data_IF_295126525447
#
_entry.id   IF_295126525447
#
_cell.length_a   1.000
_cell.length_b   1.000
_cell.length_c   1.000
_cell.angle_alpha   90.00
_cell.angle_beta   90.00
_cell.angle_gamma   90.00
#
_symmetry.space_group_name_H-M   'P 1'
#
loop_
_entity.id
_entity.type
_entity.pdbx_description
1 polymer ?
#
# COMPACT_ATOMS: atom_id res chain seq x y z
N UNK A 1 -13.32 -8.83 25.74
CA UNK A 1 -11.82 -8.17 24.99
C UNK A 1 -12.06 -7.47 23.53
N UNK A 2 -11.73 -6.67 23.12
CA UNK A 2 -12.16 -6.38 22.00
C UNK A 2 -11.25 -6.87 21.18
N UNK A 3 -11.46 -7.55 19.73
CA UNK A 3 -11.08 -7.66 18.72
C UNK A 3 -10.07 -6.85 18.09
N UNK A 4 -8.79 -7.62 18.31
CA UNK A 4 -7.89 -7.18 17.27
C UNK A 4 -8.34 -6.47 15.64
N UNK A 5 -8.25 -5.06 15.41
CA UNK A 5 -8.65 -4.87 13.91
C UNK A 5 -7.73 -4.49 12.85
N UNK A 6 -7.66 -4.36 11.65
CA UNK A 6 -6.42 -4.60 10.54
C UNK A 6 -6.68 -3.13 9.76
N UNK A 7 -5.62 -2.44 9.55
CA UNK A 7 -6.02 -1.45 8.37
C UNK A 7 -4.68 -1.83 7.35
N UNK A 8 -4.81 -2.14 6.42
CA UNK A 8 -4.43 -2.58 5.64
C UNK A 8 -3.56 -1.10 4.02
N UNK A 9 -2.31 -1.12 3.90
CA UNK A 9 -1.71 -0.32 2.28
C UNK A 9 -2.35 -1.82 1.18
N UNK A 10 -2.33 -1.46 0.51
CA UNK A 10 -2.34 -2.46 -0.81
C UNK A 10 -1.25 -2.53 -1.71
N UNK A 11 -0.44 -1.10 -2.27
CA UNK A 11 0.53 -1.97 -3.16
C UNK A 11 1.51 -2.23 -2.56
N UNK A 12 2.04 -3.19 -2.62
CA UNK A 12 3.46 -4.08 -1.92
C UNK A 12 3.36 -4.87 -1.11
N UNK A 13 2.01 -4.75 -0.60
CA UNK A 13 1.18 -5.35 1.05
C UNK A 13 0.47 -6.34 0.65
N UNK A 14 -0.58 -5.92 -0.03
CA UNK A 14 -1.53 -7.17 -0.78
C UNK A 14 -1.56 -7.69 -2.36
N UNK A 15 -1.11 -6.53 -3.08
CA UNK A 15 -0.94 -6.56 -4.11
C UNK A 15 0.49 -6.43 -4.76
N UNK A 16 0.73 -7.44 -5.79
CA UNK A 16 2.21 -7.81 -6.19
C UNK A 16 1.90 -6.46 -7.75
N UNK A 17 2.14 -5.10 -7.43
CA UNK A 17 2.05 -4.06 -8.61
C UNK A 17 3.22 -3.29 -8.69
N UNK A 18 4.18 -3.72 -8.07
CA UNK A 18 5.17 -3.51 -8.30
C UNK A 18 5.81 -3.45 -9.81
N UNK A 19 5.76 -4.79 -10.59
CA UNK A 19 6.38 -4.81 -11.27
C UNK A 19 5.50 -3.45 -12.15
N UNK A 20 4.34 -3.72 -12.60
CA UNK A 20 3.45 -3.18 -13.22
C UNK A 20 4.09 -1.57 -12.69
N UNK A 21 4.11 -1.01 -11.94
CA UNK A 21 4.21 0.43 -11.14
C UNK A 21 5.65 0.65 -12.12
N UNK A 22 6.86 -0.08 -11.62
CA UNK A 22 8.15 -0.16 -12.08
C UNK A 22 8.50 0.46 -14.08
N UNK A 23 7.46 -1.33 -14.67
CA UNK A 23 7.59 -0.70 -16.39
C UNK A 23 6.76 0.41 -16.45
N UNK A 24 5.24 0.81 -16.00
CA UNK A 24 5.12 1.92 -16.78
C UNK A 24 5.84 3.03 -16.52
N UNK A 25 6.49 3.34 -15.58
CA UNK A 25 7.55 4.35 -15.22
C UNK A 25 9.09 4.57 -16.31
N UNK A 26 9.55 3.39 -16.27
CA UNK A 26 10.48 3.37 -17.75
C UNK A 26 9.94 3.11 -18.88
N UNK A 27 8.65 2.97 -19.28
CA UNK A 27 8.07 2.83 -20.70
C UNK A 27 8.17 4.58 -20.48
N UNK A 28 7.66 5.61 -19.73
CA UNK A 28 7.39 6.66 -20.11
C UNK A 28 9.06 7.24 -20.34
N UNK A 29 9.61 7.20 -19.06
CA UNK A 29 11.23 7.66 -19.70
C UNK A 29 11.43 6.87 -20.89
N UNK A 30 11.39 6.02 -21.52
CA UNK A 30 11.97 5.53 -22.30
C UNK A 30 10.86 6.25 -23.64
N UNK A 31 9.63 6.35 -23.52
CA UNK A 31 8.70 7.33 -24.46
C UNK A 31 9.08 9.01 -24.81
N UNK A 32 9.72 9.38 -23.72
CA UNK A 32 9.91 10.99 -24.05
C UNK A 32 11.68 11.21 -23.72
N UNK A 33 12.67 10.39 -23.62
CA UNK A 33 13.85 10.85 -23.45
C UNK A 33 14.34 9.87 -24.29
N UNK A 34 14.05 8.62 -24.85
CA UNK A 34 14.89 7.41 -25.41
C UNK A 34 15.74 6.38 -24.50
N UNK A 35 15.85 6.78 -23.19
CA UNK A 35 16.52 6.37 -22.30
C UNK A 35 16.12 5.20 -21.92
N UNK A 36 16.88 4.17 -21.43
CA UNK A 36 16.74 3.07 -20.39
C UNK A 36 16.93 3.45 -18.93
N UNK A 37 16.03 2.84 -18.13
CA UNK A 37 16.15 2.97 -16.90
C UNK A 37 16.57 1.58 -15.89
N UNK A 38 17.40 1.51 -14.99
CA UNK A 38 17.31 0.38 -14.06
C UNK A 38 16.34 0.35 -13.26
N UNK A 39 15.57 -0.98 -13.90
CA UNK A 39 14.02 -1.52 -13.16
C UNK A 39 14.55 -1.63 -11.59
N UNK A 40 15.30 -2.10 -11.02
CA UNK A 40 15.87 -1.81 -9.74
C UNK A 40 16.13 -0.50 -8.81
N UNK A 41 16.71 0.36 -9.81
CA UNK A 41 17.22 1.17 -8.93
C UNK A 41 15.99 2.46 -9.00
N UNK A 42 14.37 2.14 -9.80
CA UNK A 42 13.46 2.84 -9.94
C UNK A 42 12.53 2.10 -9.24
N UNK A 43 12.70 0.57 -8.63
CA UNK A 43 12.06 0.12 -7.91
C UNK A 43 11.89 0.71 -6.12
N UNK A 44 13.31 0.29 -5.97
CA UNK A 44 13.97 1.12 -4.69
C UNK A 44 13.54 2.40 -4.48
N UNK A 45 13.59 3.11 -5.33
CA UNK A 45 13.52 4.98 -5.29
C UNK A 45 11.88 4.99 -5.36
N UNK A 46 10.64 3.93 -6.11
CA UNK A 46 9.31 4.05 -5.66
C UNK A 46 9.05 3.74 -4.35
N UNK A 47 9.39 2.34 -3.86
CA UNK A 47 9.48 2.16 -2.31
C UNK A 47 10.03 3.24 -1.44
N UNK A 48 10.64 3.93 -1.24
CA UNK A 48 11.85 5.08 -0.99
C UNK A 48 10.65 5.95 -0.92
N UNK A 49 10.55 6.79 -1.52
CA UNK A 49 9.90 7.95 -2.15
C UNK A 49 8.58 7.98 -2.33
N UNK A 50 7.76 7.49 -3.80
CA UNK A 50 6.52 6.84 -4.28
C UNK A 50 6.65 7.25 -5.79
N UNK A 51 5.47 7.10 -6.18
CA UNK A 51 5.52 7.28 -8.01
C UNK A 51 5.46 9.13 -8.10
N UNK A 52 4.81 9.59 -7.17
CA UNK A 52 4.78 10.79 -7.37
C UNK A 52 5.50 11.56 -7.08
N UNK A 53 6.67 11.01 -6.47
CA UNK A 53 8.33 11.76 -5.95
C UNK A 53 9.02 11.93 -7.84
N UNK A 54 8.69 10.36 -7.80
CA UNK A 54 9.77 9.98 -9.29
C UNK A 54 9.48 10.99 -9.98
N UNK A 55 7.66 11.05 -10.64
CA UNK A 55 7.56 12.09 -11.63
C UNK A 55 7.59 13.16 -11.42
N UNK A 56 7.25 14.18 -10.28
CA UNK A 56 8.03 15.32 -9.66
C UNK A 56 9.26 15.65 -10.12
N UNK A 57 10.57 14.26 -9.91
CA UNK A 57 11.93 14.12 -10.33
C UNK A 57 11.87 14.46 -11.85
N UNK A 58 11.00 14.00 -12.50
CA UNK A 58 11.03 14.13 -13.97
C UNK A 58 11.05 15.36 -14.69
N UNK A 59 9.77 15.58 -13.85
CA UNK A 59 9.47 17.32 -14.33
C UNK A 59 10.66 18.36 -14.52
N UNK A 60 11.23 18.07 -13.30
CA UNK A 60 12.11 18.66 -12.29
C UNK A 60 13.51 18.66 -13.38
N UNK A 61 13.89 17.19 -13.99
CA UNK A 61 14.56 17.54 -14.75
C UNK A 61 14.67 17.50 -16.49
N UNK A 62 13.29 17.46 -16.84
CA UNK A 62 12.89 17.25 -18.61
C UNK A 62 11.97 18.65 -18.74
N UNK A 63 11.37 19.23 -17.74
CA UNK A 63 10.38 20.50 -17.78
C UNK A 63 8.93 19.61 -18.59
N UNK A 64 8.72 18.65 -18.81
CA UNK A 64 7.55 17.70 -18.61
C UNK A 64 6.56 17.90 -17.85
N UNK A 65 5.38 18.79 -17.93
CA UNK A 65 4.95 18.97 -16.77
C UNK A 65 4.06 17.52 -15.89
N UNK A 66 4.06 17.78 -14.64
CA UNK A 66 3.83 16.85 -13.70
C UNK A 66 2.33 16.41 -14.49
N UNK A 67 1.63 16.75 -14.08
CA UNK A 67 -0.13 16.29 -14.60
C UNK A 67 0.46 15.39 -15.94
N UNK A 68 1.28 15.69 -16.84
CA UNK A 68 1.17 15.26 -18.44
C UNK A 68 1.86 13.57 -18.15
N UNK A 69 2.87 13.90 -17.29
CA UNK A 69 3.49 12.21 -17.02
C UNK A 69 2.45 11.73 -15.92
N UNK A 70 2.00 12.24 -15.25
CA UNK A 70 0.61 11.52 -14.13
C UNK A 70 -0.37 11.19 -15.37
N UNK A 71 -1.19 11.66 -16.14
CA UNK A 71 -2.17 10.82 -16.83
C UNK A 71 -1.23 10.17 -17.70
N UNK A 72 0.18 9.79 -18.43
CA UNK A 72 0.67 9.03 -19.24
C UNK A 72 0.95 7.76 -18.47
N UNK A 73 1.04 7.63 -17.06
CA UNK A 73 1.33 7.06 -15.90
C UNK A 73 0.23 6.14 -15.74
N UNK A 74 -0.95 6.93 -15.15
CA UNK A 74 -2.20 6.58 -15.20
C UNK A 74 -2.65 5.77 -16.30
N UNK A 75 -2.88 5.65 -18.00
CA UNK A 75 -3.03 5.33 -18.94
C UNK A 75 -2.38 3.64 -18.73
N UNK A 76 -1.04 4.13 -18.86
CA UNK A 76 0.11 2.38 -19.50
C UNK A 76 0.02 2.10 -18.06
N UNK A 77 -0.18 2.50 -16.91
CA UNK A 77 -0.50 1.54 -15.53
C UNK A 77 -1.71 0.91 -15.57
N UNK A 78 -3.16 1.82 -16.49
CA UNK A 78 -4.47 1.26 -16.08
C UNK A 78 -4.75 0.17 -17.10
N UNK A 79 -4.07 0.10 -18.30
CA UNK A 79 -3.96 -0.41 -19.50
C UNK A 79 -3.75 -2.14 -18.78
N UNK A 80 -2.79 -1.99 -17.87
CA UNK A 80 -2.56 -3.19 -17.23
C UNK A 80 -2.63 -3.94 -16.03
N UNK A 81 -3.86 -3.16 -14.86
CA UNK A 81 -4.07 -3.36 -13.58
C UNK A 81 -4.75 -4.13 -13.51
N UNK A 82 -5.52 -4.93 -14.78
CA UNK A 82 -5.93 -6.70 -14.21
C UNK A 82 -5.26 -7.40 -14.26
N UNK A 83 -4.07 -7.12 -14.28
CA UNK A 83 -3.14 -8.11 -14.30
C UNK A 83 -2.19 -8.78 -13.00
N UNK A 84 -2.35 -7.34 -12.44
CA UNK A 84 -1.89 -7.28 -10.86
C UNK A 84 -2.37 -8.40 -10.41
N UNK A 85 -1.75 -9.18 -9.48
CA UNK A 85 -1.58 -10.67 -8.79
C UNK A 85 -1.55 -10.38 -7.34
N UNK A 86 -2.41 -11.16 -6.77
CA UNK A 86 -2.42 -10.89 -4.80
C UNK A 86 -0.83 -11.53 -4.56
N UNK A 87 -0.46 -10.75 -3.36
CA UNK A 87 0.35 -11.16 -2.51
C UNK A 87 0.85 -12.47 -2.10
N UNK A 88 1.65 -13.16 -1.93
CA UNK A 88 1.03 -14.86 -1.39
C UNK A 88 0.51 -14.81 -0.26
N UNK A 89 -0.25 -15.10 0.19
CA UNK A 89 -0.93 -15.74 0.92
C UNK A 89 -1.92 -14.22 1.29
N UNK A 90 -2.13 -13.82 0.77
CA UNK A 90 -2.99 -11.97 0.83
C UNK A 90 -4.39 -12.99 0.78
N UNK A 91 -5.22 -13.54 0.02
CA UNK A 91 -6.52 -14.35 0.88
C UNK A 91 -6.56 -15.17 1.54
N UNK A 92 -5.79 -15.89 1.93
CA UNK A 92 -5.90 -16.88 3.32
C UNK A 92 -5.53 -15.86 4.34
N UNK A 93 -5.05 -15.32 4.67
CA UNK A 93 -5.08 -14.59 5.64
C UNK A 93 -6.46 -13.29 5.72
N UNK A 94 -6.80 -13.10 5.09
CA UNK A 94 -8.29 -12.46 4.97
C UNK A 94 -9.42 -13.30 5.34
N UNK A 95 -9.29 -14.10 4.99
CA UNK A 95 -10.09 -15.40 5.34
C UNK A 95 -9.98 -15.64 6.83
N UNK A 96 -9.02 -16.52 7.03
CA UNK A 96 -8.79 -16.03 8.32
C UNK A 96 -9.35 -15.47 9.12
N UNK A 97 -8.98 -13.96 9.28
CA UNK A 97 -9.63 -13.14 10.00
C UNK A 97 -10.99 -12.59 9.76
N UNK A 98 -11.65 -12.84 8.81
CA UNK A 98 -12.64 -12.94 8.09
C UNK A 98 -13.30 -14.03 9.47
N UNK A 99 -13.06 -15.29 9.09
CA UNK A 99 -13.52 -16.39 10.00
C UNK A 99 -13.55 -16.17 11.99
N UNK A 100 -12.58 -15.31 12.32
CA UNK A 100 -12.43 -14.69 13.44
C UNK A 100 -13.28 -13.81 13.91
N UNK A 101 -14.12 -13.48 12.75
CA UNK A 101 -14.74 -11.90 12.93
C UNK A 101 -13.73 -10.77 13.39
N UNK A 102 -12.77 -10.57 12.93
CA UNK A 102 -12.11 -9.42 12.87
C UNK A 102 -11.93 -8.30 11.51
N UNK A 103 -11.88 -7.80 12.04
CA UNK A 103 -12.40 -6.25 10.97
C UNK A 103 -11.21 -5.88 10.15
N UNK A 104 -11.61 -5.76 8.89
CA UNK A 104 -10.37 -5.07 7.92
C UNK A 104 -11.01 -4.24 6.93
N UNK A 105 -9.85 -2.76 6.99
CA UNK A 105 -10.16 -1.72 6.49
C UNK A 105 -8.97 -1.40 5.36
N UNK A 106 -8.78 -1.15 4.53
CA UNK A 106 -7.39 -0.70 3.55
C UNK A 106 -7.84 1.29 3.26
N UNK A 107 -6.29 1.82 4.07
CA UNK A 107 -5.99 3.05 3.68
C UNK A 107 -4.81 2.81 2.73
N UNK A 108 -4.79 3.36 1.48
CA UNK A 108 -4.00 3.07 -0.04
C UNK A 108 -3.93 4.83 -0.80
N UNK A 109 -2.75 4.40 -1.31
CA UNK A 109 -2.70 6.04 -1.99
C UNK A 109 -2.98 5.28 -3.51
N UNK A 110 -3.15 4.26 -3.56
CA UNK A 110 -3.92 4.43 -5.17
C UNK A 110 -5.45 4.88 -5.48
N UNK A 111 -6.14 4.92 -6.22
CA UNK A 111 -6.74 5.75 -6.51
C UNK A 111 -8.37 5.01 -7.43
N UNK A 112 -8.66 5.14 -8.24
CA UNK A 112 -9.99 4.86 -8.75
C UNK A 112 -9.71 3.56 -9.89
N UNK A 113 -8.18 2.96 -9.68
CA UNK A 113 -8.18 1.89 -10.32
C UNK A 113 -8.51 0.54 -9.22
N UNK A 114 -8.69 1.02 -7.90
CA UNK A 114 -9.07 -0.04 -6.84
C UNK A 114 -9.55 -0.62 -6.59
N UNK A 115 -10.97 -0.52 -6.46
CA UNK A 115 -11.89 -1.63 -6.62
C UNK A 115 -12.07 -2.11 -7.75
N UNK A 116 -12.08 -2.33 -9.29
CA UNK A 116 -11.47 -3.09 -10.37
C UNK A 116 -10.55 -3.80 -10.03
N UNK A 117 -9.25 -3.93 -9.60
CA UNK A 117 -8.42 -4.66 -8.97
C UNK A 117 -8.78 -5.47 -7.89
N UNK A 118 -9.19 -4.98 -6.96
CA UNK A 118 -9.82 -5.98 -5.44
C UNK A 118 -10.94 -6.93 -6.17
N UNK A 119 -11.54 -6.49 -6.81
CA UNK A 119 -12.56 -7.37 -7.29
C UNK A 119 -12.28 -8.05 -8.39
N UNK A 120 -11.47 -8.28 -9.33
CA UNK A 120 -10.87 -8.87 -10.55
C UNK A 120 -10.12 -9.95 -9.49
N UNK A 121 -9.40 -10.00 -8.50
CA UNK A 121 -8.17 -11.33 -7.34
C UNK A 121 -9.38 -11.18 -6.27
N UNK A 122 -10.42 -10.95 -6.66
CA UNK A 122 -11.48 -11.51 -5.20
C UNK A 122 -11.39 -11.49 -4.03
N UNK A 123 -10.65 -10.06 -3.47
CA UNK A 123 -10.89 -9.54 -2.41
C UNK A 123 -11.41 -8.75 -1.73
N UNK A 124 -12.08 -7.98 -2.53
CA UNK A 124 -12.85 -6.59 -2.43
C UNK A 124 -13.82 -6.92 -0.98
N UNK A 125 -14.47 -8.18 -0.53
CA UNK A 125 -15.48 -7.90 0.01
C UNK A 125 -15.15 -8.35 1.74
N UNK A 126 -13.75 -8.17 1.75
CA UNK A 126 -13.21 -8.94 2.76
C UNK A 126 -13.18 -7.67 3.62
N UNK A 127 -13.26 -6.18 2.81
CA UNK A 127 -13.01 -5.24 3.88
C UNK A 127 -14.28 -4.16 4.35
N UNK A 128 -14.78 -3.57 5.21
CA UNK A 128 -15.36 -2.95 5.73
C UNK A 128 -15.61 -1.47 5.21
N UNK A 129 -14.35 -0.98 5.13
CA UNK A 129 -13.91 0.46 4.27
C UNK A 129 -12.71 0.49 3.57
N UNK A 130 -12.81 1.10 2.56
CA UNK A 130 -11.67 0.94 1.75
C UNK A 130 -11.47 2.80 1.26
N UNK A 131 -10.28 3.40 1.95
CA UNK A 131 -10.18 4.59 1.36
C UNK A 131 -9.00 4.48 0.32
N UNK A 132 -9.42 5.69 -0.47
CA UNK A 132 -8.13 5.63 -1.57
C UNK A 132 -7.87 7.02 -1.56
N UNK A 133 -6.73 7.72 -3.05
CA UNK A 133 -6.10 8.81 -3.06
C UNK A 133 -8.03 9.50 -3.83
N UNK A 134 -9.20 9.05 -3.84
CA UNK A 134 -9.89 9.73 -4.47
C UNK A 134 -10.67 10.78 -3.16
N UNK A 135 -10.53 10.16 -1.89
CA UNK A 135 -11.21 10.61 -1.22
C UNK A 135 -10.36 11.96 -0.17
N UNK A 136 -10.94 12.90 -0.13
CA UNK A 136 -10.04 14.28 0.36
C UNK A 136 -9.34 13.74 1.58
N UNK A 137 -8.71 12.86 1.92
CA UNK A 137 -7.72 12.74 2.92
C UNK A 137 -6.24 13.05 2.56
N UNK A 138 -5.43 13.55 3.52
CA UNK A 138 -4.00 13.91 3.61
C UNK A 138 -3.61 12.45 3.46
N UNK A 139 -2.26 12.90 2.31
CA UNK A 139 -1.48 11.92 2.40
C UNK A 139 -0.56 11.30 3.15
N UNK A 140 -0.23 9.82 3.42
CA UNK A 140 0.64 9.65 4.20
C UNK A 140 2.02 10.47 3.95
N UNK A 141 2.78 10.38 5.32
CA UNK A 141 2.14 9.72 6.64
C UNK A 141 1.11 10.91 7.79
N UNK A 142 0.43 11.44 6.85
CA UNK A 142 -0.22 11.98 7.73
C UNK A 142 -1.39 11.32 8.40
N UNK A 143 -1.85 10.85 9.63
CA UNK A 143 -2.48 9.81 10.30
C UNK A 143 -4.35 10.27 9.97
N UNK A 144 -4.77 11.40 9.38
CA UNK A 144 -5.91 11.56 9.28
C UNK A 144 -6.78 10.76 8.55
N UNK A 145 -6.76 9.97 7.83
CA UNK A 145 -7.53 8.79 7.64
C UNK A 145 -7.62 7.71 8.61
N UNK A 146 -6.49 7.27 8.93
CA UNK A 146 -6.63 6.11 10.20
C UNK A 146 -7.31 7.05 11.31
N UNK A 147 -7.30 8.13 11.55
CA UNK A 147 -8.01 8.47 12.94
C UNK A 147 -9.54 8.13 12.62
N UNK A 148 -9.77 9.17 11.17
CA UNK A 148 -11.57 8.60 10.81
C UNK A 148 -12.03 7.57 10.43
N UNK A 149 -11.36 6.51 10.37
CA UNK A 149 -11.85 5.25 10.46
C UNK A 149 -11.84 5.03 12.28
N UNK A 150 -10.65 5.33 12.72
CA UNK A 150 -10.70 5.05 14.54
C UNK A 150 -11.84 5.31 15.17
N UNK A 151 -12.36 6.64 14.43
CA UNK A 151 -13.31 7.57 15.00
C UNK A 151 -15.21 7.06 14.31
N UNK A 152 -14.61 6.74 13.20
CA UNK A 152 -16.03 6.32 12.99
C UNK A 152 -16.03 4.73 13.17
N UNK A 153 -15.87 3.84 13.37
CA UNK A 153 -15.76 2.39 13.85
C UNK A 153 -15.67 2.12 15.39
N UNK A 154 -15.19 3.27 16.28
CA UNK A 154 -15.02 3.23 17.46
C UNK A 154 -13.54 2.32 18.26
N UNK A 155 -12.27 1.93 17.11
CA UNK A 155 -11.79 1.23 17.13
C UNK A 155 -10.60 1.34 18.33
N UNK A 156 -10.27 0.20 19.16
CA UNK A 156 -9.19 0.23 19.71
C UNK A 156 -7.73 1.12 19.67
N UNK A 157 -7.14 2.04 19.51
CA UNK A 157 -5.70 1.91 18.83
C UNK A 157 -4.64 1.55 19.21
N UNK A 158 -5.20 0.79 20.69
CA UNK A 158 -4.26 -0.15 21.47
C UNK A 158 -3.91 -1.56 20.81
N UNK A 159 -5.31 -1.80 19.73
CA UNK A 159 -5.48 -3.69 19.34
C UNK A 159 -5.74 -3.31 18.30
N UNK A 160 -5.50 -2.05 17.64
CA UNK A 160 -5.29 -1.57 15.84
C UNK A 160 -4.21 -1.30 15.07
N UNK A 161 -4.10 -2.22 14.14
CA UNK A 161 -2.88 -2.52 13.30
C UNK A 161 -2.50 -1.79 11.87
N UNK A 162 -1.71 -1.23 11.83
CA UNK A 162 -1.64 -0.52 10.25
C UNK A 162 -0.53 -1.16 9.43
N UNK A 163 -0.96 -2.37 8.56
CA UNK A 163 0.03 -3.11 7.60
C UNK A 163 0.17 -1.90 6.47
N UNK A 164 1.59 -1.85 6.37
CA UNK A 164 2.47 -1.84 4.69
C UNK A 164 3.71 -1.94 4.82
N UNK A 165 4.35 -2.11 3.35
CA UNK A 165 5.41 -1.79 3.01
C UNK A 165 6.83 -1.08 2.93
N UNK A 166 6.44 -0.13 3.38
CA UNK A 166 6.89 1.64 3.49
C UNK A 166 7.18 2.03 4.68
N UNK A 167 8.18 2.43 4.76
CA UNK A 167 8.36 3.51 6.02
C UNK A 167 7.09 4.85 6.85
N UNK A 168 6.79 5.46 5.33
CA UNK A 168 5.50 6.28 5.34
C UNK A 168 4.41 5.76 6.50
N UNK A 169 3.95 4.37 5.85
CA UNK A 169 2.99 3.21 6.88
C UNK A 169 3.42 3.52 7.81
N UNK A 170 4.58 3.07 8.40
CA UNK A 170 5.00 2.79 9.64
C UNK A 170 4.51 4.03 10.63
N UNK A 171 5.29 5.60 9.87
CA UNK A 171 4.95 6.85 10.28
C UNK A 171 3.40 7.28 10.34
N UNK A 172 2.89 6.83 9.31
CA UNK A 172 1.58 7.17 9.67
C UNK A 172 0.69 6.52 10.62
N UNK A 173 1.02 5.09 10.67
CA UNK A 173 0.30 4.38 12.60
C UNK A 173 0.85 4.72 13.72
N UNK A 174 2.02 5.13 13.38
CA UNK A 174 2.81 5.73 15.12
C UNK A 174 2.02 7.75 15.09
N UNK A 175 1.73 8.29 13.79
CA UNK A 175 1.48 8.89 13.83
C UNK A 175 -0.09 9.23 14.03
N UNK A 176 -0.75 8.13 14.05
CA UNK A 176 -2.34 8.01 14.48
C UNK A 176 -2.11 7.41 15.63
N UNK A 177 -1.14 7.28 16.77
CA UNK A 177 -1.33 5.96 17.66
C UNK A 177 -1.70 5.08 17.69
N UNK A 178 -1.41 3.90 16.10
CA UNK A 178 -1.90 2.47 16.14
C UNK A 178 -0.41 2.05 16.28
N UNK A 179 -0.47 0.58 16.22
CA UNK A 179 0.75 -0.21 16.29
C UNK A 179 0.91 -0.17 14.35
N UNK A 180 1.88 -0.44 14.25
CA UNK A 180 2.52 -0.86 13.02
C UNK A 180 3.39 -1.68 12.57
N UNK A 181 2.66 -2.70 11.69
CA UNK A 181 3.43 -3.58 11.11
C UNK A 181 3.69 -4.03 9.43
N UNK A 182 5.36 -3.50 9.61
CA UNK A 182 6.05 -3.92 8.61
C UNK A 182 5.94 -4.98 8.04
N UNK A 183 5.36 -4.86 6.40
CA UNK A 183 5.74 -6.27 5.85
C UNK A 183 7.16 -6.04 5.11
N UNK A 184 7.77 -7.29 4.83
CA UNK A 184 9.07 -7.16 4.61
C UNK A 184 9.81 -8.42 3.92
N UNK A 185 9.06 -8.97 2.88
CA UNK A 185 9.08 -10.39 2.08
C UNK A 185 11.02 -10.28 1.91
N UNK A 186 10.75 -11.99 2.15
CA UNK A 186 12.91 -12.08 2.02
C UNK A 186 13.31 -11.78 0.65
N UNK A 187 13.61 -11.09 0.61
CA UNK A 187 15.09 -10.10 -0.96
C UNK A 187 14.61 -9.27 -1.65
N UNK A 188 12.97 -8.72 -0.80
CA UNK A 188 12.47 -7.58 -1.30
C UNK A 188 13.58 -6.48 -1.13
N UNK A 189 13.07 -5.43 -1.74
CA UNK A 189 13.93 -3.90 -1.44
C UNK A 189 13.63 -3.32 -0.07
N UNK A 190 12.53 -3.63 0.47
CA UNK A 190 12.30 -2.62 1.90
C UNK A 190 13.37 -2.48 2.67
N UNK A 191 13.58 -1.79 3.55
CA UNK A 191 14.23 -1.59 5.14
C UNK A 191 13.66 -1.46 6.78
N UNK A 192 13.54 -2.31 7.35
CA UNK A 192 12.68 -1.95 8.33
C UNK A 192 13.28 -0.39 8.70
N UNK A 193 12.87 0.29 9.34
CA UNK A 193 12.91 1.59 10.17
C UNK A 193 13.38 1.84 11.24
N UNK A 194 13.00 0.31 12.19
CA UNK A 194 13.35 0.61 13.48
C UNK A 194 12.29 0.93 14.66
N UNK A 195 10.92 1.21 13.76
CA UNK A 195 9.89 1.89 14.72
C UNK A 195 8.30 1.37 14.48
N UNK A 196 8.35 0.48 14.12
CA UNK A 196 7.31 -0.71 13.65
C UNK A 196 7.22 -1.19 15.19
N UNK A 197 5.72 -2.20 15.14
CA UNK A 197 5.29 -2.49 16.25
C UNK A 197 5.90 -3.82 15.93
N UNK A 198 6.13 -4.55 14.72
CA UNK A 198 6.13 -5.65 14.52
C UNK A 198 6.37 -5.60 13.25
N UNK A 199 7.52 -6.67 12.83
CA UNK A 199 8.23 -6.70 11.23
C UNK A 199 8.31 -8.36 10.62
N UNK A 200 7.11 -8.61 9.78
CA UNK A 200 6.59 -9.86 9.24
C UNK A 200 7.34 -9.98 7.72
N UNK A 201 7.94 -11.42 7.40
CA UNK A 201 8.15 -12.05 6.14
C UNK A 201 7.01 -12.13 5.84
N UNK A 202 5.69 -12.80 5.87
CA UNK A 202 4.77 -13.37 5.65
C UNK A 202 3.57 -12.58 5.68
N UNK A 203 2.55 -12.53 4.84
CA UNK A 203 1.08 -12.25 5.71
C UNK A 203 0.53 -13.45 7.15
N UNK A 204 1.02 -14.59 6.68
CA UNK A 204 0.71 -15.33 8.02
C UNK A 204 1.17 -15.30 9.13
N UNK A 205 2.06 -15.01 9.34
CA UNK A 205 2.69 -14.06 11.09
C UNK A 205 1.84 -13.09 11.22
N UNK A 206 1.27 -12.88 10.98
CA UNK A 206 -0.19 -11.88 11.11
C UNK A 206 -1.42 -12.99 12.29
N UNK A 207 -1.14 -14.41 11.54
CA UNK A 207 -2.05 -15.25 12.60
C UNK A 207 -1.45 -15.48 14.06
N UNK A 208 0.05 -15.26 14.45
CA UNK A 208 0.72 -15.22 15.89
C UNK A 208 0.70 -13.95 16.22
N UNK A 209 0.33 -12.74 15.91
CA UNK A 209 0.08 -11.67 16.05
C UNK A 209 -1.59 -11.38 16.69
N UNK A 210 -2.12 -12.10 16.29
CA UNK A 210 -3.70 -12.15 16.27
C UNK A 210 -3.86 -13.14 17.81
N UNK A 211 -3.41 -13.90 17.59
CA UNK A 211 -3.78 -14.95 19.13
C UNK A 211 -3.40 -14.20 19.55
N UNK A 212 -2.02 -13.34 20.09
CA UNK A 212 -1.59 -12.59 20.91
C UNK A 212 -2.52 -11.42 21.61
N UNK A 213 -3.20 -11.04 20.39
CA UNK A 213 -3.81 -9.66 20.75
C UNK A 213 -5.84 -10.18 21.13
N UNK A 214 -6.37 -11.51 21.02
CA UNK A 214 -7.29 -12.11 21.90
C UNK A 214 -7.10 -12.55 22.75
#
# INVERSE_FOLDING_TARGET
MNKPVFIWDLDGTLLDSYGIIVNSLCKIYKEKFDIELDKEEVHKEVIRYSVGHFLDRMEKQTGVLFKDLKDRYSQISGEEKLKIKPIKHTKEILEYLKEQGIHSYVFTHRGTSTEPVLRNIGIYDYFDEIITSVESFKRKPDPEAINYLVDKYHLDKNNTYYVGDRSMDIECANNAHVKSIMYLPKGGPGVATGKETYVIEDLLDIKEITKKAL
#
